data_IF_415343596758
#
_entry.id   IF_415343596758
#
_cell.length_a   1.000
_cell.length_b   1.000
_cell.length_c   1.000
_cell.angle_alpha   90.00
_cell.angle_beta   90.00
_cell.angle_gamma   90.00
#
_symmetry.space_group_name_H-M   'P 1'
#
loop_
_entity.id
_entity.type
_entity.pdbx_description
1 polymer ?
#
# COMPACT_ATOMS: atom_id res chain seq x y z
N UNK A 1 -0.09 -3.01 14.85
CA UNK A 1 -0.31 -3.16 13.47
C UNK A 1 -1.20 -1.92 13.16
N UNK A 2 -0.18 -1.13 11.52
CA UNK A 2 -1.26 -0.20 11.03
C UNK A 2 -1.42 -0.89 9.89
N UNK A 3 -2.99 -0.30 10.01
CA UNK A 3 -3.74 -0.81 8.10
C UNK A 3 -4.08 0.60 7.76
N UNK A 4 -3.25 0.35 6.40
CA UNK A 4 -3.34 1.63 5.16
C UNK A 4 -4.16 1.50 4.14
N UNK A 5 -4.18 2.53 3.16
CA UNK A 5 -5.21 1.99 2.05
C UNK A 5 -4.02 2.92 0.90
N UNK A 6 -3.48 1.57 0.25
CA UNK A 6 -2.12 1.74 -0.80
C UNK A 6 -2.56 3.39 -1.87
N UNK A 7 -1.75 4.07 -1.77
CA UNK A 7 -1.73 4.95 -2.48
C UNK A 7 -2.46 6.20 -1.95
N UNK A 8 -2.65 6.47 -0.75
CA UNK A 8 -3.25 7.43 0.08
C UNK A 8 -2.00 8.69 -0.35
N UNK A 9 -2.78 9.75 -1.14
CA UNK A 9 -1.79 10.99 -1.25
C UNK A 9 -1.49 11.79 0.06
N UNK A 10 -2.19 10.98 1.01
CA UNK A 10 -1.97 12.01 2.33
C UNK A 10 -0.91 11.28 3.44
N UNK A 11 -1.17 9.88 3.18
CA UNK A 11 -0.96 8.58 3.77
C UNK A 11 0.43 8.97 4.40
N UNK A 12 1.59 9.64 3.22
CA UNK A 12 3.15 9.51 4.46
C UNK A 12 2.90 10.13 5.29
N UNK A 13 2.11 11.86 5.79
CA UNK A 13 2.33 12.69 6.28
C UNK A 13 1.94 11.99 7.80
N UNK A 14 0.20 11.26 7.37
CA UNK A 14 -0.25 10.53 8.54
C UNK A 14 0.50 9.32 9.27
N UNK A 15 1.10 8.80 8.20
CA UNK A 15 2.01 7.79 9.14
C UNK A 15 3.38 8.01 9.85
N UNK A 16 3.94 9.23 9.07
CA UNK A 16 4.90 10.05 9.65
C UNK A 16 4.82 10.43 11.38
N UNK A 17 3.61 11.13 11.46
CA UNK A 17 2.92 11.73 12.55
C UNK A 17 2.61 10.33 13.78
N UNK A 18 2.05 9.47 13.02
CA UNK A 18 1.94 7.69 14.22
C UNK A 18 3.16 7.50 14.20
N UNK A 19 4.10 7.12 13.65
CA UNK A 19 5.65 6.76 14.03
C UNK A 19 5.59 7.22 15.26
N UNK A 20 6.05 8.70 15.26
CA UNK A 20 6.82 9.60 16.26
C UNK A 20 6.04 10.06 17.44
N UNK A 21 4.35 9.50 17.57
CA UNK A 21 4.02 9.68 18.86
C UNK A 21 4.30 8.22 19.11
N UNK A 22 4.14 6.89 18.05
CA UNK A 22 3.82 5.89 18.55
C UNK A 22 5.57 5.52 19.17
N UNK A 23 6.75 6.18 18.84
CA UNK A 23 8.33 5.43 19.00
C UNK A 23 8.50 3.88 18.76
N UNK A 24 8.02 3.52 17.79
CA UNK A 24 8.70 1.99 17.41
C UNK A 24 10.40 2.06 17.58
N UNK A 25 11.16 0.97 17.70
CA UNK A 25 11.77 0.55 18.23
C UNK A 25 12.82 -0.01 16.29
N UNK A 26 11.31 -0.95 15.84
CA UNK A 26 11.32 -1.79 14.66
C UNK A 26 9.87 -1.42 14.03
N UNK A 27 10.26 -1.21 12.40
CA UNK A 27 9.39 -0.87 11.63
C UNK A 27 9.17 -2.42 10.46
N UNK A 28 8.55 -3.04 10.44
CA UNK A 28 8.65 -3.79 9.49
C UNK A 28 7.15 -2.92 8.63
N UNK A 29 7.18 -3.35 7.11
CA UNK A 29 6.28 -2.59 6.00
C UNK A 29 5.92 -3.77 4.94
N UNK A 30 5.28 -3.53 4.33
CA UNK A 30 4.89 -5.16 3.30
C UNK A 30 4.97 -4.22 2.24
N UNK A 31 6.21 -4.67 1.70
CA UNK A 31 6.45 -4.35 0.47
C UNK A 31 8.00 -5.13 0.54
N UNK A 32 8.29 -5.88 -0.79
CA UNK A 32 9.08 -6.79 -1.69
C UNK A 32 10.73 -5.59 -1.37
N UNK A 33 11.42 -6.89 -1.53
CA UNK A 33 12.89 -5.96 -1.76
C UNK A 33 12.41 -5.83 -3.45
N UNK A 34 12.14 -6.95 -4.41
CA UNK A 34 12.13 -6.54 -5.76
C UNK A 34 11.26 -5.66 -6.04
N UNK A 35 10.10 -5.44 -5.42
CA UNK A 35 8.90 -4.17 -5.80
C UNK A 35 9.74 -2.73 -5.13
N UNK A 36 10.63 -2.76 -3.99
CA UNK A 36 11.54 -1.29 -4.19
C UNK A 36 12.84 -1.17 -4.70
N UNK A 37 13.40 -1.98 -5.14
CA UNK A 37 14.28 -1.91 -6.62
C UNK A 37 13.87 -1.93 -8.07
N UNK A 38 12.64 -2.64 -8.35
CA UNK A 38 11.77 -2.67 -9.44
C UNK A 38 11.73 -1.00 -9.26
N UNK A 39 10.92 -0.39 -9.13
CA UNK A 39 11.20 1.21 -8.62
C UNK A 39 11.57 2.49 -8.66
N UNK A 40 12.73 1.95 -8.10
CA UNK A 40 13.81 2.32 -7.74
C UNK A 40 15.06 2.86 -9.59
N UNK A 41 14.70 1.41 -10.06
CA UNK A 41 15.26 1.40 -11.07
C UNK A 41 14.73 1.68 -12.47
N UNK A 42 13.16 1.44 -12.26
CA UNK A 42 12.48 1.53 -13.69
C UNK A 42 11.60 2.38 -13.63
N UNK A 43 11.06 2.60 -12.40
CA UNK A 43 9.87 3.50 -12.21
C UNK A 43 10.07 4.96 -12.93
N UNK A 44 11.28 5.65 -13.26
CA UNK A 44 11.29 6.87 -13.95
C UNK A 44 10.73 6.38 -15.26
N UNK A 45 11.49 5.50 -15.69
CA UNK A 45 10.65 5.27 -16.98
C UNK A 45 9.37 4.82 -17.75
N UNK A 46 8.77 4.45 -16.94
CA UNK A 46 7.32 4.22 -16.93
C UNK A 46 6.21 5.38 -17.00
N UNK A 47 6.98 6.19 -15.50
CA UNK A 47 6.30 7.61 -15.60
C UNK A 47 6.52 8.08 -17.17
N UNK A 48 7.74 8.35 -17.44
CA UNK A 48 8.18 9.44 -18.57
C UNK A 48 7.09 8.43 -19.73
N UNK A 49 7.22 7.16 -20.05
CA UNK A 49 6.09 6.92 -21.09
C UNK A 49 4.19 7.02 -20.77
N UNK A 50 4.26 6.97 -19.64
CA UNK A 50 2.72 7.48 -19.25
C UNK A 50 2.50 9.11 -19.48
N UNK A 51 3.20 9.78 -19.21
CA UNK A 51 3.39 11.36 -19.69
C UNK A 51 3.72 10.97 -20.79
N UNK A 52 4.41 10.69 -21.86
CA UNK A 52 4.20 10.52 -23.26
C UNK A 52 2.77 10.10 -23.68
N UNK A 53 2.31 8.90 -23.21
CA UNK A 53 1.24 8.19 -23.60
C UNK A 53 0.03 9.57 -23.71
N UNK A 54 -0.30 9.84 -22.44
CA UNK A 54 -0.95 11.22 -21.77
C UNK A 54 -0.92 12.10 -22.76
N UNK A 55 0.30 13.12 -23.20
CA UNK A 55 0.14 14.13 -24.35
C UNK A 55 0.00 13.59 -25.80
N UNK A 56 0.20 12.04 -26.19
CA UNK A 56 -0.51 11.93 -27.51
C UNK A 56 -2.02 12.03 -27.39
N UNK A 57 -2.49 11.41 -26.41
CA UNK A 57 -3.94 10.90 -25.73
C UNK A 57 -4.89 12.69 -26.20
N UNK A 58 -3.58 13.65 -25.13
CA UNK A 58 -3.99 15.28 -25.49
C UNK A 58 -4.30 15.54 -26.72
N UNK A 59 -3.24 15.33 -27.22
CA UNK A 59 -3.33 15.75 -28.98
C UNK A 59 -4.30 15.40 -29.76
N UNK A 60 -4.91 14.42 -29.34
CA UNK A 60 -5.76 13.49 -30.09
C UNK A 60 -7.45 14.08 -29.91
N UNK A 61 -7.71 14.11 -28.64
CA UNK A 61 -9.06 13.97 -27.47
C UNK A 61 -8.91 15.43 -27.73
N UNK A 62 -8.15 16.61 -27.76
CA UNK A 62 -8.57 17.76 -26.98
C UNK A 62 -8.76 17.95 -25.17
N UNK A 63 -8.94 16.26 -24.62
CA UNK A 63 -9.17 16.47 -23.23
C UNK A 63 -8.02 17.62 -22.99
N UNK A 64 -8.07 18.48 -21.55
CA UNK A 64 -6.91 19.04 -20.92
C UNK A 64 -6.52 18.83 -20.33
N UNK A 65 -5.04 18.81 -20.41
CA UNK A 65 -4.53 18.30 -19.40
C UNK A 65 -4.58 17.93 -17.86
N UNK A 66 -4.83 19.28 -17.36
CA UNK A 66 -5.88 19.47 -16.55
C UNK A 66 -6.66 18.08 -15.89
N UNK A 67 -7.49 17.85 -16.42
CA UNK A 67 -8.25 16.79 -16.39
C UNK A 67 -8.23 15.30 -16.59
N UNK A 68 -6.95 15.32 -17.66
CA UNK A 68 -6.67 13.89 -17.24
C UNK A 68 -5.45 13.78 -16.26
N UNK A 69 -4.96 14.55 -15.72
CA UNK A 69 -4.12 14.32 -14.36
C UNK A 69 -4.97 14.75 -13.24
N UNK A 70 -6.60 15.01 -13.45
CA UNK A 70 -7.18 15.05 -12.34
C UNK A 70 -8.21 13.87 -12.12
N UNK A 71 -7.88 12.91 -13.15
CA UNK A 71 -8.68 11.51 -13.39
C UNK A 71 -8.36 10.80 -12.35
N UNK A 72 -9.21 9.81 -11.61
CA UNK A 72 -8.51 9.30 -10.27
C UNK A 72 -7.69 7.95 -10.84
N UNK A 73 -8.21 7.00 -11.58
CA UNK A 73 -7.00 6.33 -12.21
C UNK A 73 -5.43 6.34 -12.67
N UNK A 74 -5.50 7.90 -13.16
CA UNK A 74 -4.26 8.43 -14.04
C UNK A 74 -3.01 8.77 -12.89
N UNK A 75 -4.04 9.08 -12.10
CA UNK A 75 -3.30 9.65 -10.42
C UNK A 75 -2.61 8.22 -10.08
N UNK A 76 -3.46 7.01 -9.65
CA UNK A 76 -3.21 5.69 -9.39
C UNK A 76 -2.26 4.82 -10.11
N UNK A 77 -2.44 5.46 -10.71
CA UNK A 77 -1.14 4.71 -11.78
C UNK A 77 0.55 5.61 -11.42
N UNK A 78 0.18 7.38 -11.56
CA UNK A 78 1.13 8.15 -10.73
C UNK A 78 2.03 7.36 -9.63
N UNK A 79 1.21 6.87 -8.70
CA UNK A 79 1.79 6.31 -7.48
C UNK A 79 1.82 5.19 -7.29
N UNK A 80 1.41 4.09 -8.08
CA UNK A 80 1.57 2.52 -8.17
C UNK A 80 3.32 2.52 -8.81
N UNK A 81 3.61 3.50 -9.47
CA UNK A 81 4.65 3.67 -10.61
C UNK A 81 6.23 4.90 -9.26
N UNK A 82 5.00 5.22 -8.08
CA UNK A 82 6.67 5.51 -7.20
C UNK A 82 6.55 5.27 -5.85
N UNK A 83 8.10 5.07 -5.04
CA UNK A 83 8.20 4.68 -3.97
C UNK A 83 6.94 4.46 -2.69
N UNK A 84 6.64 3.31 -2.37
CA UNK A 84 5.07 3.54 -1.86
C UNK A 84 5.70 4.66 -0.97
N UNK A 85 4.51 5.46 -0.46
CA UNK A 85 4.25 6.12 1.36
C UNK A 85 4.74 4.87 2.87
N UNK A 86 4.38 4.33 2.56
CA UNK A 86 4.52 3.45 3.69
C UNK A 86 5.84 3.24 4.20
N UNK A 87 6.97 2.88 2.92
CA UNK A 87 8.00 2.65 2.91
C UNK A 87 8.74 4.21 3.16
N UNK A 88 8.36 5.15 2.28
CA UNK A 88 8.39 6.45 2.75
C UNK A 88 8.32 6.84 4.57
N UNK A 89 7.70 7.25 4.73
CA UNK A 89 7.42 7.53 6.19
C UNK A 89 8.50 6.67 6.81
N UNK A 90 8.28 5.41 7.07
CA UNK A 90 9.14 4.36 8.01
C UNK A 90 10.41 4.74 7.14
N UNK A 91 11.29 4.77 6.62
CA UNK A 91 12.95 5.18 6.14
C UNK A 91 13.06 6.50 6.89
N UNK A 92 12.44 7.88 6.68
CA UNK A 92 12.35 9.08 7.31
C UNK A 92 12.09 9.01 8.62
N UNK A 93 11.05 8.25 9.15
CA UNK A 93 11.39 8.00 10.68
C UNK A 93 12.65 7.36 11.43
N UNK A 94 12.74 6.38 10.92
CA UNK A 94 14.32 5.43 10.91
C UNK A 94 15.34 6.37 10.89
N UNK A 95 15.82 7.39 9.72
CA UNK A 95 16.50 8.10 9.73
C UNK A 95 16.84 9.52 10.94
N UNK A 96 15.31 9.64 10.93
CA UNK A 96 15.56 10.82 11.95
C UNK A 96 15.76 10.03 13.33
N UNK A 97 15.38 8.98 13.93
CA UNK A 97 15.32 7.99 15.04
C UNK A 97 16.15 7.33 15.58
N UNK A 98 16.85 6.39 13.99
CA UNK A 98 17.96 5.63 14.25
C UNK A 98 16.97 4.02 14.56
N UNK A 99 15.75 3.99 14.58
CA UNK A 99 14.66 3.23 14.30
C UNK A 99 15.39 2.58 13.32
N UNK A 100 14.72 0.63 13.50
CA UNK A 100 15.14 -0.29 12.31
C UNK A 100 13.86 -0.17 11.37
N UNK A 101 13.94 -0.57 9.54
CA UNK A 101 13.25 -0.59 8.75
C UNK A 101 13.38 -2.41 8.47
N UNK A 102 12.17 -2.72 7.89
CA UNK A 102 12.09 -4.23 7.10
C UNK A 102 11.11 -4.30 6.46
N UNK A 103 11.79 -4.13 5.36
CA UNK A 103 11.06 -4.65 4.15
C UNK A 103 10.31 -6.31 4.16
N UNK A 104 9.31 -7.05 4.54
CA UNK A 104 8.99 -8.07 4.70
C UNK A 104 7.82 -8.74 4.01
N UNK A 105 7.49 -8.41 2.78
CA UNK A 105 6.55 -9.13 1.57
C UNK A 105 7.58 -9.88 0.85
N UNK A 106 7.09 -10.67 -0.04
CA UNK A 106 7.68 -11.76 -0.87
C UNK A 106 7.96 -10.90 -2.04
N UNK A 107 8.76 -11.14 -2.67
CA UNK A 107 9.57 -10.83 -4.01
C UNK A 107 8.60 -11.41 -5.25
N UNK A 108 8.16 -12.57 -5.52
CA UNK A 108 7.96 -13.30 -6.89
C UNK A 108 6.45 -12.76 -6.73
N UNK A 109 5.64 -12.05 -5.42
CA UNK A 109 4.68 -11.83 -5.90
C UNK A 109 4.44 -10.25 -6.49
N UNK A 110 5.21 -9.59 -5.97
CA UNK A 110 5.74 -8.74 -6.58
C UNK A 110 5.98 -8.38 -8.00
N UNK A 111 6.67 -9.16 -8.30
CA UNK A 111 8.04 -9.68 -9.82
C UNK A 111 6.45 -9.62 -10.85
N UNK A 112 5.74 -10.88 -10.31
CA UNK A 112 4.58 -10.99 -11.29
C UNK A 112 3.82 -10.05 -11.50
N UNK A 113 3.17 -9.10 -10.63
CA UNK A 113 2.35 -8.02 -10.66
C UNK A 113 2.65 -6.81 -11.44
N UNK A 114 4.54 -6.32 -11.24
CA UNK A 114 5.45 -5.82 -11.80
C UNK A 114 5.28 -5.87 -13.18
N UNK A 115 4.91 -7.35 -13.76
CA UNK A 115 5.45 -7.76 -15.12
C UNK A 115 4.57 -7.28 -15.91
N UNK A 116 3.15 -6.75 -15.57
CA UNK A 116 2.00 -6.28 -16.37
C UNK A 116 1.90 -4.73 -16.56
N UNK A 117 3.21 -3.41 -15.92
CA UNK A 117 2.86 -2.43 -15.89
C UNK A 117 3.70 -1.92 -17.04
N UNK A 118 4.08 -2.81 -18.46
CA UNK A 118 4.28 -1.91 -19.52
C UNK A 118 2.49 -1.89 -20.19
N UNK A 119 1.90 -2.87 -20.09
CA UNK A 119 0.49 -2.74 -20.42
C UNK A 119 -0.13 -1.58 -19.53
N UNK A 120 -0.30 -1.46 -18.40
CA UNK A 120 -0.80 -0.67 -17.77
C UNK A 120 -0.03 0.68 -18.02
N UNK A 121 0.90 1.14 -18.38
CA UNK A 121 1.16 2.38 -19.22
C UNK A 121 0.84 2.90 -20.49
N UNK A 122 0.60 1.98 -20.92
CA UNK A 122 0.16 1.76 -22.81
C UNK A 122 -0.78 2.57 -22.95
N UNK A 123 -0.97 3.44 -24.33
CA UNK A 123 -1.65 4.31 -24.58
C UNK A 123 -3.14 3.47 -24.96
N UNK A 124 -3.71 2.71 -25.15
CA UNK A 124 -4.64 1.48 -25.20
C UNK A 124 -4.85 1.67 -23.86
N UNK A 125 -4.58 0.76 -22.59
CA UNK A 125 -5.33 0.73 -21.25
C UNK A 125 -5.38 2.51 -20.94
N UNK A 126 -4.73 3.02 -21.29
CA UNK A 126 -4.93 4.78 -20.57
C UNK A 126 -6.50 4.84 -21.27
N UNK A 127 -6.86 4.83 -22.70
CA UNK A 127 -7.82 5.52 -23.09
C UNK A 127 -8.71 4.94 -22.47
N UNK A 128 -8.64 3.13 -22.45
CA UNK A 128 -9.82 2.51 -22.04
C UNK A 128 -10.21 3.22 -20.21
N UNK A 129 -9.32 3.37 -19.47
CA UNK A 129 -8.80 3.97 -17.85
C UNK A 129 -10.06 5.10 -18.21
N UNK A 130 -9.77 6.08 -19.21
CA UNK A 130 -10.02 7.71 -19.13
C UNK A 130 -11.69 7.28 -19.82
N UNK A 131 -11.87 6.42 -20.21
CA UNK A 131 -13.42 6.25 -20.88
C UNK A 131 -14.69 5.80 -19.73
N UNK A 132 -13.83 5.16 -18.58
CA UNK A 132 -14.47 4.92 -17.72
C UNK A 132 -14.52 6.04 -16.64
N UNK A 133 -15.38 6.42 -15.71
CA UNK A 133 -15.75 7.03 -14.91
C UNK A 133 -15.08 6.83 -13.61
N UNK A 134 -14.35 7.47 -13.18
CA UNK A 134 -13.45 7.64 -11.91
C UNK A 134 -13.53 8.69 -11.09
N UNK A 135 -13.62 8.36 -10.02
CA UNK A 135 -13.95 9.41 -9.02
C UNK A 135 -12.36 10.02 -8.83
N UNK A 136 -12.53 11.66 -8.25
CA UNK A 136 -10.84 11.47 -7.65
C UNK A 136 -10.20 10.73 -6.58
N UNK A 137 -8.79 10.64 -6.70
CA UNK A 137 -8.25 9.57 -5.88
C UNK A 137 -8.77 9.59 -4.28
N UNK A 138 -9.08 11.12 -3.60
CA UNK A 138 -8.48 11.26 -2.74
C UNK A 138 -10.34 10.28 -2.18
N UNK A 139 -11.40 10.71 -3.23
CA UNK A 139 -12.85 10.18 -2.70
C UNK A 139 -12.46 8.54 -2.90
N UNK A 140 -11.92 7.64 -4.04
CA UNK A 140 -11.42 6.65 -3.62
C UNK A 140 -10.86 5.86 -2.27
N UNK A 141 -9.72 6.91 -2.24
CA UNK A 141 -9.09 6.21 -0.43
C UNK A 141 -9.80 6.47 0.85
N UNK A 142 -10.79 7.67 0.51
CA UNK A 142 -11.73 7.58 2.00
C UNK A 142 -12.75 6.80 1.60
N UNK A 143 -13.67 6.10 0.43
CA UNK A 143 -14.40 5.24 0.11
C UNK A 143 -14.19 3.88 0.78
N UNK A 144 -12.40 3.21 0.49
CA UNK A 144 -11.64 2.29 1.64
C UNK A 144 -11.32 2.65 2.85
N UNK A 145 -11.17 3.34 3.83
CA UNK A 145 -11.18 3.71 4.79
C UNK A 145 -12.43 3.14 5.39
N UNK A 146 -13.87 4.10 4.90
CA UNK A 146 -15.19 4.10 5.13
C UNK A 146 -15.01 2.53 5.46
N UNK A 147 -14.82 1.90 4.32
CA UNK A 147 -15.31 0.13 4.25
C UNK A 147 -14.49 -0.41 5.28
N UNK A 148 -12.90 0.10 5.73
CA UNK A 148 -12.28 -0.84 6.72
C UNK A 148 -12.93 -0.47 7.95
N UNK A 149 -13.52 0.57 7.93
CA UNK A 149 -14.11 1.49 9.56
C UNK A 149 -15.22 0.21 9.91
N UNK A 150 -16.43 0.08 8.76
CA UNK A 150 -17.31 -0.99 8.89
C UNK A 150 -17.21 -2.26 9.24
N UNK A 151 -16.13 -3.19 8.61
CA UNK A 151 -15.74 -4.08 8.38
C UNK A 151 -14.71 -4.72 9.69
N UNK A 152 -14.44 -3.21 10.51
CA UNK A 152 -13.78 -3.46 11.42
C UNK A 152 -14.94 -3.34 12.57
N UNK A 153 -15.74 -2.98 12.68
CA UNK A 153 -16.84 -2.85 12.80
C UNK A 153 -18.19 -4.12 13.20
N UNK A 154 -17.77 -4.49 11.95
CA UNK A 154 -19.08 -5.93 11.35
C UNK A 154 -17.92 -7.21 10.14
N UNK A 155 -17.20 -7.57 11.34
CA UNK A 155 -16.13 -8.46 10.52
C UNK A 155 -17.28 -9.52 9.84
N UNK A 156 -16.43 -9.73 8.76
CA UNK A 156 -17.45 -10.75 7.74
C UNK A 156 -16.94 -12.05 8.29
N UNK A 157 -18.07 -12.73 8.14
CA UNK A 157 -18.46 -14.28 8.33
C UNK A 157 -17.13 -15.23 7.70
N UNK A 158 -17.12 -14.96 6.38
CA UNK A 158 -16.15 -15.37 5.56
C UNK A 158 -15.23 -14.40 4.85
N UNK A 159 -13.93 -14.25 4.54
CA UNK A 159 -13.29 -13.93 3.53
C UNK A 159 -12.46 -14.52 2.71
N UNK A 160 -12.79 -14.85 1.85
CA UNK A 160 -12.50 -15.54 0.72
C UNK A 160 -11.12 -15.13 0.20
N UNK A 161 -10.19 -15.90 0.50
CA UNK A 161 -8.46 -15.53 -0.17
C UNK A 161 -8.40 -16.59 -1.23
N UNK A 162 -7.55 -16.30 -2.15
CA UNK A 162 -6.73 -17.48 -3.14
C UNK A 162 -5.46 -18.22 -1.94
N UNK A 163 -5.23 -19.56 -2.24
CA UNK A 163 -4.43 -20.23 -1.70
C UNK A 163 -3.32 -18.95 -1.61
N UNK A 164 -2.17 -18.46 -2.53
CA UNK A 164 -1.68 -18.11 -2.90
C UNK A 164 -1.33 -16.67 -1.85
N UNK A 165 -2.41 -15.91 -1.38
CA UNK A 165 -2.49 -14.97 -0.81
C UNK A 165 -2.58 -15.56 0.45
N UNK A 166 -2.94 -16.26 1.10
CA UNK A 166 -2.73 -17.40 2.25
C UNK A 166 -1.65 -17.61 2.72
N UNK A 167 -0.56 -18.21 1.35
CA UNK A 167 0.71 -18.18 2.00
C UNK A 167 1.31 -17.00 2.41
N UNK A 168 0.98 -16.05 0.98
CA UNK A 168 1.88 -14.96 1.54
C UNK A 168 1.58 -14.24 2.78
N UNK A 169 0.21 -14.21 3.62
CA UNK A 169 -0.09 -13.61 5.16
C UNK A 169 0.92 -14.59 6.11
N UNK A 170 0.54 -15.91 5.98
CA UNK A 170 1.70 -16.87 6.49
C UNK A 170 3.00 -16.68 6.77
N UNK A 171 4.12 -16.44 5.46
CA UNK A 171 5.26 -16.10 5.43
C UNK A 171 5.52 -14.53 6.24
N UNK A 172 4.55 -13.40 5.57
CA UNK A 172 4.75 -12.72 6.53
C UNK A 172 4.87 -12.42 8.26
N UNK A 173 3.71 -13.22 8.95
CA UNK A 173 3.27 -13.73 9.53
C UNK A 173 4.81 -14.03 10.71
N UNK A 174 5.54 -15.06 10.07
CA UNK A 174 6.28 -15.72 10.34
C UNK A 174 7.51 -15.05 10.01
N UNK A 175 7.39 -14.00 9.52
CA UNK A 175 8.98 -12.61 9.23
C UNK A 175 8.70 -11.71 10.52
N UNK A 176 7.57 -11.52 10.91
CA UNK A 176 7.12 -10.46 11.87
C UNK A 176 7.45 -10.89 12.99
N UNK A 177 7.17 -12.42 13.12
CA UNK A 177 7.21 -13.31 14.55
C UNK A 177 8.64 -12.93 14.98
N UNK A 178 9.82 -13.66 13.68
CA UNK A 178 11.21 -13.43 13.95
C UNK A 178 11.60 -12.07 14.60
N UNK A 179 11.11 -11.31 13.72
CA UNK A 179 11.51 -9.85 13.91
C UNK A 179 11.47 -9.30 15.67
N UNK A 180 10.10 -9.64 15.82
CA UNK A 180 9.35 -9.53 17.64
C UNK A 180 10.47 -10.03 18.60
N UNK A 181 10.70 -11.46 18.35
CA UNK A 181 11.43 -12.17 19.54
C UNK A 181 13.13 -11.36 19.59
N UNK A 182 13.69 -11.15 18.07
CA UNK A 182 14.78 -10.50 18.24
C UNK A 182 14.91 -9.69 18.35
N UNK A 183 14.30 -8.92 19.11
CA UNK A 183 14.47 -7.02 19.51
C UNK A 183 14.03 -7.35 21.22
N UNK A 184 13.90 -8.66 21.75
CA UNK A 184 13.06 -8.66 23.18
C UNK A 184 12.04 -7.88 23.35
N UNK A 185 10.89 -7.87 22.56
CA UNK A 185 9.25 -7.50 22.70
C UNK A 185 9.40 -5.87 23.01
N UNK A 186 10.91 -4.97 22.39
CA UNK A 186 10.55 -3.61 22.40
C UNK A 186 9.39 -3.41 21.14
N UNK A 187 8.81 -2.15 21.36
CA UNK A 187 7.58 -1.94 20.20
C UNK A 187 7.93 -1.55 19.78
N UNK A 188 7.47 -2.83 18.37
CA UNK A 188 7.41 -2.48 16.93
C UNK A 188 6.42 -2.39 16.22
N UNK A 189 6.04 -1.82 15.10
CA UNK A 189 4.92 -1.37 14.11
C UNK A 189 4.95 -2.32 13.13
N UNK A 190 4.29 -3.41 12.76
CA UNK A 190 4.13 -3.69 10.81
C UNK A 190 2.86 -2.51 10.40
N UNK A 191 3.38 -2.25 9.18
CA UNK A 191 2.46 -1.05 8.56
C UNK A 191 2.18 -1.88 6.98
N UNK A 192 1.30 -2.06 6.69
CA UNK A 192 0.52 -2.79 5.27
C UNK A 192 -0.89 -2.30 5.17
N UNK A 193 -1.40 -2.87 4.14
CA UNK A 193 -2.85 -2.60 3.57
C UNK A 193 -3.81 -3.32 4.79
N UNK A 194 -4.94 -2.19 5.15
CA UNK A 194 -5.85 -2.66 6.38
C UNK A 194 -6.59 -3.88 5.99
N UNK A 195 -6.76 -4.87 4.91
CA UNK A 195 -7.36 -5.82 4.63
C UNK A 195 -6.58 -6.77 5.68
N UNK A 196 -5.22 -6.69 5.91
CA UNK A 196 -4.46 -7.85 6.92
C UNK A 196 -5.05 -7.49 8.62
N UNK A 197 -5.37 -6.45 8.48
CA UNK A 197 -5.65 -6.65 10.09
C UNK A 197 -7.37 -7.04 9.95
N UNK A 198 -8.43 -7.61 9.36
CA UNK A 198 -9.52 -7.57 9.44
C UNK A 198 -9.87 -9.31 10.43
N UNK A 199 -10.69 -9.27 11.05
CA UNK A 199 -11.04 -10.92 11.54
C UNK A 199 -12.28 -11.29 11.08
N UNK A 200 -12.19 -12.39 10.86
CA UNK A 200 -13.20 -13.47 10.02
C UNK A 200 -13.20 -14.98 10.28
N UNK A 201 -13.87 -15.46 10.68
CA UNK A 201 -14.01 -17.15 11.03
C UNK A 201 -13.55 -17.59 9.46
N UNK A 202 -12.96 -18.52 9.85
CA UNK A 202 -12.17 -19.64 8.87
C UNK A 202 -10.70 -19.10 8.61
N UNK A 203 -10.17 -18.65 7.56
CA UNK A 203 -8.69 -19.04 7.34
C UNK A 203 -8.44 -17.35 8.08
N UNK A 204 -7.17 -17.74 8.54
CA UNK A 204 -6.96 -16.23 9.40
C UNK A 204 -5.76 -15.01 8.40
N UNK A 205 -6.32 -13.64 8.66
CA UNK A 205 -5.67 -13.09 8.11
C UNK A 205 -4.26 -13.03 8.80
N UNK A 206 -3.40 -11.83 8.84
CA UNK A 206 -2.45 -11.77 9.36
C UNK A 206 -2.00 -11.60 10.56
N UNK A 207 -3.27 -10.40 10.98
CA UNK A 207 -3.59 -9.92 12.03
C UNK A 207 -3.79 -11.39 13.16
N UNK A 208 -4.84 -12.34 12.48
CA UNK A 208 -5.13 -13.39 12.69
C UNK A 208 -4.20 -14.53 13.58
N UNK A 209 -2.88 -14.57 12.60
CA UNK A 209 -1.62 -15.48 12.30
C UNK A 209 -1.09 -14.77 13.53
N UNK A 210 -1.30 -13.30 13.89
CA UNK A 210 -0.28 -13.19 14.89
C UNK A 210 -1.16 -12.39 16.69
N UNK A 211 -2.21 -12.95 16.59
CA UNK A 211 -3.24 -12.83 17.62
C UNK A 211 -2.33 -12.86 19.29
N UNK A 212 -1.48 -14.36 19.00
CA UNK A 212 -1.00 -14.30 20.13
C UNK A 212 0.03 -13.48 20.98
N UNK A 213 0.90 -12.78 19.80
CA UNK A 213 1.54 -11.34 20.20
C UNK A 213 0.86 -10.22 20.48
N UNK A 214 -0.82 -10.37 21.06
CA UNK A 214 -1.53 -9.32 20.96
C UNK A 214 -1.47 -8.51 20.55
N UNK A 215 -1.14 -7.88 19.42
CA UNK A 215 -1.07 -6.81 18.68
C UNK A 215 -2.24 -5.98 18.70
N UNK A 216 -2.05 -4.51 18.81
CA UNK A 216 -2.90 -3.41 18.51
C UNK A 216 -3.27 -3.54 17.11
N UNK A 217 -4.54 -3.30 16.77
CA UNK A 217 -5.26 -2.62 15.49
C UNK A 217 -5.10 -1.18 15.62
N UNK A 218 -4.68 -0.18 14.24
CA UNK A 218 -4.75 0.99 14.40
C UNK A 218 -5.14 1.32 12.47
N UNK A 219 -6.15 1.81 12.48
CA UNK A 219 -6.50 2.47 10.73
C UNK A 219 -5.66 3.45 10.69
N UNK A 220 -5.06 3.72 9.66
CA UNK A 220 -4.07 5.14 9.29
C UNK A 220 -5.25 5.97 8.44
N UNK A 221 -6.58 6.37 9.34
CA UNK A 221 -7.58 6.85 8.73
C UNK A 221 -7.01 8.32 8.90
N UNK A 222 -7.43 9.33 8.43
CA UNK A 222 -7.66 10.49 8.71
C UNK A 222 -8.07 10.99 9.97
N UNK A 223 -7.00 11.42 10.71
CA UNK A 223 -7.09 12.64 11.51
C UNK A 223 -8.01 13.33 11.59
N UNK A 224 -9.47 13.55 12.01
CA UNK A 224 -10.48 14.27 12.25
C UNK A 224 -9.71 15.69 12.38
N UNK A 225 -9.86 16.86 11.76
CA UNK A 225 -9.63 18.09 12.02
C UNK A 225 -11.29 18.66 12.43
#
# INVERSE_FOLDING_TARGET
MVGTVHRDPGGRRKLLELLRREQPSVISVEISPYARFFRARKGAAFRATLRENLRRIQRETGISWRDLLSHGAIQGIFLLLKEPFEWQAAREYAEETGSRVRDIDLSEFSEERLSHLSETVSAENIRALLALRSPPLRVQVKGHYDRARFLFSHPPSVWVKSREIQEREFIMAEKIRILFLQRQRKKMIHVGGWEHLLEFSGEPSLYGLLKDLQPRRVLLAEGEN
#
